data_IF_005113566905
#
_entry.id   IF_005113566905
#
_cell.length_a   1.000
_cell.length_b   1.000
_cell.length_c   1.000
_cell.angle_alpha   90.00
_cell.angle_beta   90.00
_cell.angle_gamma   90.00
#
_symmetry.space_group_name_H-M   'P 1'
#
loop_
_entity.id
_entity.type
_entity.pdbx_description
1 polymer ?
#
# COMPACT_ATOMS: atom_id res chain seq x y z
N UNK A 1 5.63 -4.78 18.25
CA UNK A 1 6.13 -5.07 16.80
C UNK A 1 6.72 -6.12 16.29
N UNK A 2 8.02 -6.29 16.99
CA UNK A 2 9.00 -7.32 16.96
C UNK A 2 8.41 -8.92 16.60
N UNK A 3 7.43 -9.07 17.54
CA UNK A 3 6.55 -10.49 18.34
C UNK A 3 5.94 -10.56 17.67
N UNK A 4 5.46 -9.54 16.87
CA UNK A 4 4.08 -9.97 15.90
C UNK A 4 4.52 -10.29 14.16
N UNK A 5 5.64 -9.58 13.98
CA UNK A 5 5.66 -10.35 12.80
C UNK A 5 5.75 -11.22 12.13
N UNK A 6 6.31 -12.27 12.66
CA UNK A 6 6.69 -13.74 12.35
C UNK A 6 5.35 -14.26 11.80
N UNK A 7 3.81 -14.04 12.44
CA UNK A 7 2.85 -14.36 12.16
C UNK A 7 2.78 -13.76 10.96
N UNK A 8 2.93 -12.99 10.36
CA UNK A 8 2.98 -12.19 9.03
C UNK A 8 4.10 -12.53 8.20
N UNK A 9 5.09 -13.22 8.20
CA UNK A 9 6.25 -13.78 7.71
C UNK A 9 5.61 -14.05 6.33
N UNK A 10 6.17 -13.96 5.32
CA UNK A 10 6.38 -14.91 3.96
C UNK A 10 7.91 -15.36 3.65
N UNK A 11 7.46 -16.72 3.01
CA UNK A 11 8.46 -16.94 2.01
C UNK A 11 8.62 -16.41 0.71
N UNK A 12 9.97 -16.11 0.19
CA UNK A 12 9.88 -15.46 -1.08
C UNK A 12 11.03 -15.56 -1.93
N UNK A 13 10.71 -16.66 -2.84
CA UNK A 13 11.80 -16.67 -3.84
C UNK A 13 11.52 -16.45 -4.79
N UNK A 14 12.82 -16.18 -6.02
CA UNK A 14 12.83 -15.57 -6.86
C UNK A 14 12.70 -17.42 -8.25
N UNK A 15 11.79 -16.38 -9.16
CA UNK A 15 11.41 -17.99 -9.94
C UNK A 15 11.43 -16.92 -11.46
N UNK A 16 11.73 -17.83 -12.72
CA UNK A 16 11.50 -17.74 -13.95
C UNK A 16 10.55 -17.12 -14.54
N UNK A 17 10.53 -15.75 -15.20
CA UNK A 17 9.65 -14.70 -15.27
C UNK A 17 8.30 -15.98 -16.49
N UNK A 18 9.16 -17.05 -17.18
CA UNK A 18 8.00 -18.33 -17.75
C UNK A 18 7.31 -18.90 -16.91
N UNK A 19 7.41 -19.25 -15.81
CA UNK A 19 6.84 -20.04 -14.49
C UNK A 19 5.92 -18.75 -13.76
N UNK A 20 5.18 -18.04 -14.29
CA UNK A 20 4.72 -16.60 -14.16
C UNK A 20 3.70 -17.05 -15.35
N UNK A 21 3.29 -17.80 -16.04
CA UNK A 21 2.20 -17.85 -17.08
C UNK A 21 1.68 -19.61 -16.13
N UNK A 22 -0.15 -19.53 -16.73
CA UNK A 22 -0.53 -18.24 -17.13
C UNK A 22 -1.24 -17.27 -16.86
N UNK A 23 -0.82 -17.14 -14.90
CA UNK A 23 -1.11 -15.90 -14.71
C UNK A 23 -0.86 -14.82 -14.90
N UNK A 24 0.18 -14.71 -15.47
CA UNK A 24 0.82 -13.63 -16.27
C UNK A 24 1.01 -14.04 -17.00
N UNK A 25 0.74 -13.09 -18.65
CA UNK A 25 1.07 -13.40 -20.04
C UNK A 25 1.51 -12.00 -20.42
N UNK A 26 2.78 -12.83 -21.20
CA UNK A 26 4.01 -12.12 -21.53
C UNK A 26 3.79 -12.40 -23.49
N UNK A 27 3.39 -10.73 -24.06
CA UNK A 27 2.99 -10.27 -25.28
C UNK A 27 4.53 -9.69 -25.63
N UNK A 28 4.51 -9.58 -27.22
CA UNK A 28 5.08 -8.44 -27.67
C UNK A 28 5.41 -6.81 -27.00
N UNK A 29 4.23 -6.19 -26.41
CA UNK A 29 3.96 -5.44 -25.39
C UNK A 29 4.41 -5.46 -24.19
N UNK A 30 3.81 -5.97 -23.33
CA UNK A 30 3.78 -5.72 -22.42
C UNK A 30 3.65 -7.44 -21.60
N UNK A 31 4.14 -7.63 -20.25
CA UNK A 31 3.65 -8.36 -19.22
C UNK A 31 2.50 -8.35 -18.21
N UNK A 32 1.25 -8.68 -18.34
CA UNK A 32 0.05 -8.60 -17.62
C UNK A 32 -0.66 -9.70 -17.02
N UNK A 33 -1.61 -9.27 -16.09
CA UNK A 33 -2.66 -10.52 -16.14
C UNK A 33 -3.62 -10.16 -17.15
N UNK A 34 -4.55 -11.81 -17.14
CA UNK A 34 -5.56 -11.65 -18.25
C UNK A 34 -6.72 -10.68 -17.81
N UNK A 35 -6.52 -10.57 -16.46
CA UNK A 35 -8.29 -10.30 -15.94
C UNK A 35 -7.83 -8.67 -15.68
N UNK A 36 -6.61 -7.77 -15.78
CA UNK A 36 -6.32 -6.86 -15.75
C UNK A 36 -5.90 -6.31 -14.38
N UNK A 37 -5.74 -7.26 -13.56
CA UNK A 37 -5.74 -6.85 -12.22
C UNK A 37 -3.87 -6.61 -11.77
N UNK A 38 -3.84 -5.63 -10.49
CA UNK A 38 -2.20 -5.02 -10.34
C UNK A 38 -1.38 -4.50 -10.96
N UNK A 39 -0.41 -4.96 -11.86
CA UNK A 39 0.20 -4.11 -12.72
C UNK A 39 0.50 -5.00 -14.06
N UNK A 40 1.05 -4.23 -14.58
CA UNK A 40 1.76 -4.90 -16.12
C UNK A 40 3.27 -3.95 -16.15
N UNK A 41 3.96 -4.82 -16.93
CA UNK A 41 5.50 -4.29 -17.73
C UNK A 41 5.54 -3.58 -18.96
N UNK A 42 5.50 -2.46 -18.85
CA UNK A 42 5.45 -1.96 -20.43
C UNK A 42 6.81 -1.49 -21.18
N UNK A 43 7.10 -2.07 -22.05
CA UNK A 43 7.94 -0.76 -23.11
C UNK A 43 7.95 0.77 -23.21
N UNK A 44 8.56 1.87 -23.19
CA UNK A 44 8.68 2.73 -22.95
C UNK A 44 9.73 3.49 -24.11
N UNK A 45 9.19 4.10 -25.15
CA UNK A 45 10.58 5.02 -25.86
C UNK A 45 10.56 6.18 -25.44
N UNK A 46 11.56 6.49 -25.29
CA UNK A 46 11.69 8.28 -24.76
C UNK A 46 12.47 9.30 -25.94
N UNK A 47 11.82 10.16 -26.61
CA UNK A 47 12.63 10.83 -27.61
C UNK A 47 13.27 12.05 -26.77
N UNK A 48 14.40 12.59 -27.11
CA UNK A 48 15.00 14.16 -26.43
C UNK A 48 14.91 14.70 -27.17
N UNK A 49 14.84 16.33 -26.47
CA UNK A 49 14.67 17.37 -27.42
C UNK A 49 16.13 17.49 -28.47
N UNK A 50 15.90 17.94 -29.37
CA UNK A 50 17.89 18.24 -30.26
C UNK A 50 18.44 18.75 -29.26
N UNK A 51 20.11 18.34 -29.77
CA UNK A 51 21.30 18.35 -28.71
C UNK A 51 21.49 17.93 -27.79
N UNK A 52 20.58 16.91 -26.91
CA UNK A 52 21.24 16.53 -26.09
C UNK A 52 22.02 14.95 -26.65
N UNK A 53 22.96 14.46 -25.99
CA UNK A 53 23.74 13.28 -26.02
C UNK A 53 23.33 12.05 -26.80
N UNK A 54 22.32 11.63 -25.63
CA UNK A 54 21.53 10.33 -26.51
C UNK A 54 19.86 11.26 -27.11
N UNK A 55 19.78 10.94 -28.48
CA UNK A 55 18.60 11.64 -29.27
C UNK A 55 17.22 11.00 -28.62
N UNK A 56 17.72 9.70 -28.20
CA UNK A 56 16.13 8.57 -27.47
C UNK A 56 16.99 7.72 -26.44
N UNK A 57 16.08 7.26 -25.71
CA UNK A 57 16.38 5.82 -24.99
C UNK A 57 15.23 4.71 -25.10
N UNK A 58 15.31 3.46 -24.36
CA UNK A 58 14.44 2.57 -24.23
C UNK A 58 14.36 2.14 -23.08
N UNK A 59 13.54 1.96 -21.83
CA UNK A 59 13.13 1.09 -21.20
C UNK A 59 12.35 0.75 -20.70
N UNK A 60 11.76 -0.62 -19.70
CA UNK A 60 11.11 -1.22 -19.10
C UNK A 60 10.75 -0.21 -17.80
N UNK A 61 8.71 -0.07 -17.95
CA UNK A 61 8.26 0.66 -17.29
C UNK A 61 6.93 0.13 -16.56
N UNK A 62 6.58 -0.06 -15.37
CA UNK A 62 5.52 -0.49 -14.40
C UNK A 62 4.46 0.67 -14.79
N UNK A 63 3.19 -0.08 -15.77
CA UNK A 63 2.13 0.77 -15.64
C UNK A 63 1.01 0.48 -14.85
N UNK A 64 -0.37 1.06 -14.18
CA UNK A 64 -1.12 0.46 -14.22
C UNK A 64 -2.35 0.88 -14.78
N UNK A 65 -3.71 0.32 -14.28
CA UNK A 65 -4.70 0.33 -14.47
C UNK A 65 -5.93 1.34 -13.87
N UNK A 66 -5.56 1.67 -12.33
CA UNK A 66 -6.33 2.24 -11.61
C UNK A 66 -5.43 3.26 -10.67
N UNK A 67 -6.12 4.04 -10.10
CA UNK A 67 -5.32 5.12 -9.19
C UNK A 67 -5.20 4.31 -7.75
N UNK A 68 -4.02 4.11 -6.76
CA UNK A 68 -4.11 3.54 -5.43
C UNK A 68 -4.89 4.65 -4.27
N UNK A 69 -4.96 4.17 -3.17
CA UNK A 69 -5.45 4.59 -2.15
C UNK A 69 -4.70 4.60 -0.89
N UNK A 70 -4.20 5.47 -0.56
CA UNK A 70 -2.98 5.28 0.80
C UNK A 70 -3.39 5.93 2.13
N UNK A 71 -3.83 5.87 3.32
CA UNK A 71 -4.55 6.53 3.99
C UNK A 71 -3.70 6.29 5.56
N UNK A 72 -3.93 7.67 6.34
CA UNK A 72 -3.91 7.33 7.65
C UNK A 72 -4.67 7.90 8.68
N UNK A 73 -5.86 6.86 9.70
CA UNK A 73 -6.53 7.10 10.25
C UNK A 73 -5.62 8.06 11.03
N UNK A 74 -5.91 9.13 11.57
CA UNK A 74 -5.67 10.13 12.94
C UNK A 74 -6.86 10.44 14.08
N UNK A 75 -6.30 10.42 15.25
CA UNK A 75 -7.04 10.55 16.58
C UNK A 75 -6.65 12.08 17.09
N UNK A 76 -7.05 12.94 17.57
CA UNK A 76 -6.58 13.62 18.60
C UNK A 76 -6.74 13.29 20.23
N UNK A 77 -5.46 12.97 20.87
CA UNK A 77 -5.22 12.28 21.76
C UNK A 77 -4.81 13.52 23.05
N UNK A 78 -5.48 14.39 23.99
CA UNK A 78 -4.90 15.46 24.37
C UNK A 78 -4.37 16.18 23.64
N UNK A 79 -3.40 16.95 23.51
CA UNK A 79 -2.59 17.75 22.70
C UNK A 79 -1.92 17.31 21.20
N UNK A 80 -1.82 16.20 21.29
CA UNK A 80 -1.15 15.05 20.59
C UNK A 80 -1.93 14.66 19.24
N UNK A 81 -1.72 14.52 18.28
CA UNK A 81 -2.30 13.68 16.69
C UNK A 81 -1.69 12.09 17.37
N UNK A 82 -2.49 11.13 17.59
CA UNK A 82 -1.72 9.91 17.30
C UNK A 82 -2.59 9.25 15.85
N UNK A 83 -1.66 8.49 15.26
CA UNK A 83 -1.66 7.69 13.74
C UNK A 83 -1.73 6.26 14.22
N UNK A 84 -2.61 5.90 13.74
CA UNK A 84 -3.03 4.18 13.25
C UNK A 84 -2.08 3.69 12.27
N UNK A 85 -1.16 2.91 12.52
CA UNK A 85 -0.38 1.92 11.75
C UNK A 85 -0.75 0.63 11.26
N UNK A 86 -0.17 0.46 10.42
CA UNK A 86 -0.33 -1.43 10.57
C UNK A 86 0.81 -2.26 10.16
N UNK A 87 1.78 -3.24 10.79
CA UNK A 87 2.41 -4.58 10.31
C UNK A 87 1.69 -4.95 8.46
N UNK A 88 2.72 -4.45 7.78
CA UNK A 88 2.69 -4.95 6.51
C UNK A 88 3.63 -5.73 6.09
N UNK A 89 2.72 -6.95 5.32
CA UNK A 89 3.77 -7.48 5.01
C UNK A 89 4.01 -7.85 2.80
N UNK A 90 4.75 -7.67 2.64
CA UNK A 90 5.08 -7.26 0.73
C UNK A 90 6.39 -7.76 0.18
N UNK A 91 6.34 -9.34 -0.47
CA UNK A 91 7.22 -9.44 -0.94
C UNK A 91 8.46 -8.75 -1.28
N UNK A 92 8.42 -7.70 -1.36
CA UNK A 92 9.47 -7.31 -2.32
C UNK A 92 10.26 -6.10 -0.90
N UNK A 93 9.41 -6.28 0.31
CA UNK A 93 10.02 -5.68 1.09
C UNK A 93 11.71 -6.45 1.74
N UNK A 94 12.64 -5.16 2.00
CA UNK A 94 13.82 -5.46 2.75
C UNK A 94 13.44 -6.04 4.22
N UNK A 95 12.06 -6.10 5.11
CA UNK A 95 11.79 -6.53 6.09
C UNK A 95 12.92 -6.63 7.48
N UNK A 96 11.85 -7.15 8.45
CA UNK A 96 12.78 -6.94 9.46
C UNK A 96 13.54 -9.22 9.72
N UNK A 97 14.46 -9.00 10.22
CA UNK A 97 15.17 -10.46 10.28
C UNK A 97 15.02 -11.04 11.81
N UNK A 98 13.80 -12.48 11.87
CA UNK A 98 13.80 -12.78 13.19
C UNK A 98 14.98 -13.37 13.62
N UNK A 99 14.91 -13.88 15.25
CA UNK A 99 15.26 -14.62 15.71
C UNK A 99 16.43 -15.90 15.03
N UNK A 100 15.83 -16.59 14.45
CA UNK A 100 16.44 -17.36 13.22
C UNK A 100 16.37 -17.34 12.28
N UNK A 101 17.40 -15.95 12.08
CA UNK A 101 17.68 -15.47 10.82
C UNK A 101 16.90 -15.64 9.59
N UNK A 102 15.33 -15.91 9.69
CA UNK A 102 14.37 -15.92 8.70
C UNK A 102 13.97 -14.07 8.14
N UNK A 103 14.38 -13.94 7.03
CA UNK A 103 13.77 -12.63 6.70
C UNK A 103 11.88 -12.46 6.53
N UNK A 104 11.43 -11.71 7.44
CA UNK A 104 9.78 -12.11 8.21
C UNK A 104 8.99 -11.13 6.63
N UNK A 105 9.85 -10.23 5.48
CA UNK A 105 9.13 -8.91 4.90
C UNK A 105 8.08 -7.95 5.31
N UNK A 106 8.35 -7.54 6.81
CA UNK A 106 7.21 -6.79 7.65
C UNK A 106 7.76 -5.29 7.68
N UNK A 107 7.08 -4.55 7.54
CA UNK A 107 7.51 -3.14 8.01
C UNK A 107 6.09 -2.39 8.56
N UNK A 108 6.78 -1.13 9.13
CA UNK A 108 5.11 -0.57 9.33
C UNK A 108 4.59 0.67 8.20
N UNK A 109 3.27 0.36 7.93
CA UNK A 109 2.58 0.56 6.76
C UNK A 109 1.61 1.74 6.99
N UNK A 110 1.01 2.39 6.43
CA UNK A 110 -0.25 3.17 6.68
C UNK A 110 -1.46 2.44 7.31
N UNK A 111 -2.75 3.19 8.36
CA UNK A 111 -3.52 2.95 8.30
C UNK A 111 -4.29 1.75 7.03
N UNK A 112 -4.30 2.08 6.01
CA UNK A 112 -4.52 1.43 4.59
C UNK A 112 -3.93 1.70 3.18
N UNK A 113 -3.58 0.85 2.38
CA UNK A 113 -3.04 0.65 1.56
C UNK A 113 -3.69 0.12 0.23
N UNK A 114 -4.21 0.13 -0.41
CA UNK A 114 -5.09 -0.78 -1.66
C UNK A 114 -5.33 -0.45 -3.00
N UNK A 115 -4.84 -0.56 -4.23
CA UNK A 115 -5.89 0.01 -5.34
C UNK A 115 -7.43 -0.58 -5.84
N UNK A 116 -8.15 0.42 -5.98
CA UNK A 116 -9.45 0.83 -6.18
C UNK A 116 -9.51 -0.83 -7.86
N UNK A 117 -8.98 -0.85 -8.21
CA UNK A 117 -9.39 -1.93 -9.13
C UNK A 117 -9.18 -3.64 -8.88
N UNK A 118 -7.81 -3.42 -8.13
CA UNK A 118 -7.66 -4.80 -7.32
C UNK A 118 -8.67 -4.84 -6.15
N UNK A 119 -9.34 -4.16 -5.05
CA UNK A 119 -10.48 -4.47 -4.59
C UNK A 119 -11.75 -4.87 -5.85
N UNK A 120 -11.73 -4.12 -6.77
CA UNK A 120 -13.08 -4.32 -7.56
C UNK A 120 -13.13 -6.07 -8.12
N UNK A 121 -11.83 -6.49 -8.64
CA UNK A 121 -12.03 -7.65 -8.85
C UNK A 121 -11.82 -8.18 -8.08
N UNK A 122 -11.37 -8.42 -6.21
CA UNK A 122 -11.33 -9.29 -5.40
C UNK A 122 -12.74 -9.30 -5.20
N UNK A 123 -13.77 -7.99 -4.86
CA UNK A 123 -15.45 -7.91 -4.61
C UNK A 123 -15.91 -9.27 -5.66
N UNK A 124 -15.66 -9.13 -6.72
CA UNK A 124 -16.30 -9.55 -7.83
C UNK A 124 -15.79 -10.89 -7.39
N UNK A 125 -14.86 -11.45 -7.38
CA UNK A 125 -13.94 -12.85 -7.35
C UNK A 125 -15.28 -13.36 -5.61
N UNK A 126 -15.73 -12.54 -4.78
CA UNK A 126 -15.99 -12.55 -3.58
C UNK A 126 -17.46 -13.50 -3.74
N UNK A 127 -17.89 -12.99 -4.80
CA UNK A 127 -19.92 -13.19 -4.71
C UNK A 127 -19.89 -14.70 -5.46
N UNK A 128 -18.44 -15.66 -5.48
CA UNK A 128 -18.41 -17.18 -5.70
C UNK A 128 -17.08 -17.32 -4.68
N UNK A 129 -17.34 -17.73 -3.35
CA UNK A 129 -16.32 -18.96 -3.15
C UNK A 129 -14.80 -18.64 -2.44
N UNK A 130 -14.98 -17.24 -1.59
CA UNK A 130 -13.61 -17.09 -0.83
C UNK A 130 -13.62 -16.08 -0.28
N UNK A 131 -13.34 -15.97 1.35
CA UNK A 131 -13.71 -16.03 2.50
C UNK A 131 -12.69 -14.82 2.47
N UNK A 132 -13.13 -13.13 2.95
CA UNK A 132 -12.54 -11.85 2.98
C UNK A 132 -12.78 -11.14 3.95
N UNK A 133 -12.52 -11.83 5.12
CA UNK A 133 -11.86 -10.54 6.13
C UNK A 133 -11.40 -9.41 5.86
N UNK A 134 -11.66 -8.51 4.77
CA UNK A 134 -10.49 -7.36 3.92
C UNK A 134 -10.65 -6.27 5.10
N UNK A 135 -9.56 -5.55 4.57
CA UNK A 135 -9.13 -4.40 4.86
C UNK A 135 -10.27 -3.26 5.60
N UNK A 136 -10.80 -3.07 6.89
CA UNK A 136 -11.99 -2.50 7.83
C UNK A 136 -12.06 -1.26 7.10
N UNK A 137 -10.77 -0.62 6.63
CA UNK A 137 -10.88 1.03 6.17
C UNK A 137 -11.64 1.31 4.31
N UNK A 138 -11.26 0.05 4.03
CA UNK A 138 -11.91 -0.27 2.07
C UNK A 138 -13.14 1.01 1.77
N UNK A 139 -13.71 0.97 2.61
CA UNK A 139 -15.33 2.07 2.48
C UNK A 139 -14.66 3.56 2.90
N UNK A 140 -13.85 3.93 3.23
CA UNK A 140 -13.28 5.49 3.51
C UNK A 140 -13.21 5.79 3.07
N UNK A 141 -12.22 5.69 1.85
CA UNK A 141 -12.20 6.60 0.60
C UNK A 141 -13.14 7.33 -0.66
N UNK A 142 -14.40 6.38 -0.19
CA UNK A 142 -15.70 6.36 -1.07
C UNK A 142 -16.92 7.01 -0.30
N UNK A 143 -16.54 7.43 1.04
CA UNK A 143 -17.73 7.84 1.97
C UNK A 143 -17.39 8.95 3.26
N UNK A 144 -18.17 9.72 3.33
CA UNK A 144 -18.11 10.75 4.29
C UNK A 144 -18.52 10.75 5.36
N UNK A 145 -19.19 9.34 5.61
CA UNK A 145 -18.99 8.69 6.52
C UNK A 145 -19.62 7.16 6.85
N UNK A 146 -19.24 6.43 7.62
CA UNK A 146 -19.62 4.62 7.49
C UNK A 146 -19.83 4.44 8.78
N UNK A 147 -21.00 4.07 9.05
CA UNK A 147 -22.68 3.66 9.64
C UNK A 147 -22.69 4.59 10.80
N UNK A 148 -22.62 5.84 10.49
CA UNK A 148 -23.11 6.84 10.80
C UNK A 148 -22.02 8.00 11.73
N UNK A 149 -21.14 7.46 11.58
CA UNK A 149 -19.52 7.99 11.81
C UNK A 149 -18.90 8.96 10.92
N UNK A 150 -18.98 9.88 11.24
CA UNK A 150 -18.10 11.38 10.43
C UNK A 150 -16.86 11.03 10.35
N UNK A 151 -16.03 10.93 9.28
CA UNK A 151 -14.60 11.30 8.77
C UNK A 151 -14.44 12.24 8.13
N UNK A 152 -13.57 13.33 8.95
CA UNK A 152 -13.27 14.17 8.28
C UNK A 152 -11.66 13.87 6.84
N UNK A 153 -11.92 13.44 5.79
CA UNK A 153 -10.80 12.70 5.22
C UNK A 153 -10.47 13.80 4.09
N UNK A 154 -9.06 14.08 4.00
CA UNK A 154 -8.40 15.14 3.25
C UNK A 154 -7.68 13.85 1.96
N UNK A 155 -7.39 14.71 0.80
CA UNK A 155 -7.74 13.95 -0.07
C UNK A 155 -6.15 14.37 -1.29
N UNK A 156 -5.31 13.70 -0.84
CA UNK A 156 -4.11 14.80 -2.15
C UNK A 156 -3.54 13.36 -3.31
N UNK A 157 -3.91 13.72 -4.61
CA UNK A 157 -3.32 13.23 -5.61
C UNK A 157 -1.51 13.38 -5.52
N UNK A 158 -0.62 12.33 -5.24
CA UNK A 158 0.86 12.31 -5.61
C UNK A 158 1.57 11.48 -6.51
N UNK A 159 2.51 11.37 -7.44
CA UNK A 159 3.26 10.47 -8.69
C UNK A 159 3.74 10.02 -7.03
N UNK A 160 4.22 9.18 -8.18
CA UNK A 160 5.16 7.54 -7.66
C UNK A 160 6.58 7.95 -8.89
N UNK A 161 7.61 7.34 -8.27
CA UNK A 161 9.23 7.14 -8.78
C UNK A 161 8.19 7.16 -10.74
N UNK A 162 8.70 8.50 -11.18
CA UNK A 162 8.21 8.47 -12.62
C UNK A 162 9.71 8.09 -13.83
N UNK A 163 10.62 7.15 -12.88
CA UNK A 163 12.04 6.56 -13.10
C UNK A 163 11.28 4.91 -13.55
N UNK A 164 10.58 4.56 -12.70
CA UNK A 164 10.35 3.12 -12.85
C UNK A 164 8.53 3.23 -13.36
N UNK A 165 7.62 3.70 -12.32
CA UNK A 165 6.16 3.94 -13.19
C UNK A 165 5.53 4.78 -14.14
N UNK A 166 5.07 4.53 -15.25
CA UNK A 166 4.51 5.31 -15.92
C UNK A 166 3.41 5.99 -15.80
N UNK A 167 3.31 7.33 -15.23
CA UNK A 167 1.69 8.46 -14.91
C UNK A 167 1.48 7.75 -13.79
N UNK A 168 2.14 7.27 -13.16
CA UNK A 168 1.39 6.47 -11.63
C UNK A 168 0.99 7.58 -10.85
N UNK A 169 -0.29 7.46 -10.44
CA UNK A 169 -0.66 8.49 -9.32
C UNK A 169 -1.54 8.01 -8.21
N UNK A 170 -1.17 7.94 -7.15
CA UNK A 170 -2.01 7.53 -5.92
C UNK A 170 -2.33 8.60 -5.10
N UNK A 171 -3.81 8.38 -4.43
CA UNK A 171 -4.28 9.89 -3.45
C UNK A 171 -3.78 9.08 -2.21
N UNK A 172 -3.37 9.80 -1.16
CA UNK A 172 -2.51 10.14 -0.12
C UNK A 172 -3.66 10.61 0.27
N UNK A 173 -4.00 10.22 2.12
CA UNK A 173 -5.00 10.89 2.13
C UNK A 173 -4.81 10.96 4.12
N UNK A 174 -5.73 11.60 4.71
CA UNK A 174 -5.65 11.75 6.01
C UNK A 174 -7.04 11.81 6.52
N UNK A 175 -7.45 10.47 7.38
CA UNK A 175 -8.95 10.35 7.93
C UNK A 175 -8.93 10.49 9.18
N UNK A 176 -9.66 11.94 9.78
CA UNK A 176 -9.76 12.15 10.98
C UNK A 176 -10.57 11.59 12.03
N UNK A 177 -10.49 10.81 13.19
CA UNK A 177 -11.31 10.39 13.76
C UNK A 177 -11.97 10.95 15.34
N UNK A 178 -12.91 10.61 15.94
CA UNK A 178 -13.24 11.22 17.07
C UNK A 178 -12.69 10.91 18.22
N UNK A 179 -13.10 8.96 18.02
CA UNK A 179 -12.89 8.05 18.81
C UNK A 179 -12.05 7.00 18.72
N UNK A 180 -11.10 7.00 18.80
CA UNK A 180 -10.12 5.63 18.78
C UNK A 180 -10.70 4.07 19.34
N UNK A 181 -11.86 4.26 20.22
CA UNK A 181 -12.66 2.82 20.07
C UNK A 181 -13.52 2.83 18.91
N UNK A 182 -13.55 3.76 18.22
CA UNK A 182 -14.48 3.34 16.77
C UNK A 182 -13.76 2.88 16.06
N UNK A 183 -12.72 2.95 16.12
CA UNK A 183 -11.64 2.35 14.44
C UNK A 183 -11.29 1.00 15.34
N UNK A 184 -10.85 0.78 16.74
CA UNK A 184 -10.77 -0.40 17.45
C UNK A 184 -12.07 -1.69 16.92
N UNK A 185 -13.53 -1.30 17.28
CA UNK A 185 -14.32 -1.83 17.31
C UNK A 185 -14.69 -2.53 15.71
N UNK A 186 -13.93 -1.90 14.76
CA UNK A 186 -14.34 -2.16 13.04
C UNK A 186 -12.98 -3.22 12.98
N UNK A 187 -11.90 -2.49 13.41
CA UNK A 187 -10.74 -3.45 13.52
C UNK A 187 -10.94 -5.21 13.89
N UNK A 188 -11.82 -5.14 15.21
CA UNK A 188 -11.97 -6.50 15.88
C UNK A 188 -12.96 -7.48 15.06
N UNK A 189 -13.93 -7.01 14.17
CA UNK A 189 -14.80 -7.86 13.28
C UNK A 189 -14.00 -7.85 12.39
N UNK A 190 -12.89 -7.87 12.21
CA UNK A 190 -12.44 -7.99 10.41
C UNK A 190 -10.94 -9.18 10.90
N UNK A 191 -10.55 -9.46 12.44
CA UNK A 191 -9.68 -10.29 13.28
C UNK A 191 -8.25 -9.70 12.62
N UNK A 192 -8.09 -8.76 12.45
CA UNK A 192 -7.15 -8.00 11.80
C UNK A 192 -6.04 -7.10 13.01
N UNK A 193 -6.98 -7.17 14.24
CA UNK A 193 -6.33 -6.06 15.06
C UNK A 193 -5.02 -6.41 15.38
N UNK A 194 -4.55 -7.39 15.65
CA UNK A 194 -2.88 -7.41 16.41
C UNK A 194 -2.05 -6.79 15.07
N UNK A 195 -2.34 -6.76 13.92
CA UNK A 195 -1.32 -6.06 13.04
C UNK A 195 -1.23 -4.19 13.20
N UNK A 196 -2.43 -4.14 13.97
CA UNK A 196 -2.75 -2.48 14.11
C UNK A 196 -1.79 -1.75 15.66
N UNK A 197 -1.60 -0.54 15.70
CA UNK A 197 -1.11 0.25 16.64
C UNK A 197 -1.09 1.52 16.16
N UNK A 198 -1.85 2.27 16.96
CA UNK A 198 -1.23 3.62 17.12
C UNK A 198 -0.09 3.68 18.27
N UNK A 199 0.14 4.93 16.97
CA UNK A 199 1.44 5.92 17.60
C UNK A 199 1.26 7.17 17.41
N UNK A 200 2.21 7.69 18.04
CA UNK A 200 2.83 9.13 18.00
C UNK A 200 3.30 9.58 16.95
N UNK A 201 3.27 10.62 16.21
CA UNK A 201 4.62 11.23 14.94
C UNK A 201 5.66 10.95 15.52
N UNK A 202 6.38 11.52 16.78
CA UNK A 202 7.80 11.24 17.49
C UNK A 202 8.12 10.02 17.27
N UNK A 203 7.34 8.64 17.76
CA UNK A 203 7.92 7.46 17.43
C UNK A 203 7.81 6.81 16.04
N UNK A 204 6.88 7.26 15.41
CA UNK A 204 6.94 6.84 13.89
C UNK A 204 8.04 7.78 13.47
N UNK A 205 8.57 8.97 13.31
CA UNK A 205 9.74 9.49 13.21
C UNK A 205 11.18 9.09 13.46
N UNK A 206 10.95 8.11 14.50
CA UNK A 206 12.19 7.39 14.93
C UNK A 206 12.18 5.92 14.14
N UNK A 207 10.75 5.51 13.92
CA UNK A 207 10.79 4.01 13.25
C UNK A 207 11.52 4.23 11.36
N UNK A 208 10.83 5.74 10.78
CA UNK A 208 11.48 6.01 9.50
C UNK A 208 13.22 6.23 9.39
N UNK A 209 13.41 6.75 10.58
CA UNK A 209 14.90 6.69 10.65
C UNK A 209 15.75 5.05 10.87
N UNK A 210 15.08 4.51 11.56
CA UNK A 210 15.34 2.90 11.67
C UNK A 210 15.51 2.20 10.33
N UNK A 211 14.38 2.52 9.14
CA UNK A 211 14.16 2.06 7.76
C UNK A 211 12.98 1.40 7.78
N UNK A 212 12.23 1.29 9.20
CA UNK A 212 11.43 0.19 9.66
C UNK A 212 9.71 0.42 9.12
N UNK A 213 10.00 1.60 8.06
CA UNK A 213 8.37 2.45 7.53
C UNK A 213 8.82 1.92 6.25
N UNK A 214 7.55 1.91 5.52
CA UNK A 214 7.60 1.61 3.86
C UNK A 214 7.29 2.94 3.40
N UNK A 215 7.00 2.66 2.09
CA UNK A 215 7.74 3.72 1.11
C UNK A 215 6.28 4.64 1.34
N UNK A 216 5.33 3.94 1.43
CA UNK A 216 4.17 4.88 1.14
C UNK A 216 3.59 5.24 2.29
N UNK A 217 4.28 4.67 3.46
CA UNK A 217 4.07 5.39 4.97
C UNK A 217 4.77 7.08 5.17
N UNK A 218 6.14 6.71 4.17
CA UNK A 218 6.95 7.71 4.56
C UNK A 218 6.41 9.29 3.62
N UNK A 219 5.88 8.34 2.07
CA UNK A 219 4.46 9.71 1.59
C UNK A 219 3.89 10.18 2.36
N UNK A 220 2.91 9.34 3.28
CA UNK A 220 1.53 9.80 4.13
C UNK A 220 2.00 11.40 5.36
N UNK A 221 3.41 10.86 5.92
CA UNK A 221 3.91 11.52 6.91
C UNK A 221 4.15 12.80 6.47
N UNK A 222 4.15 13.89 5.12
CA UNK A 222 3.74 14.33 4.64
C UNK A 222 2.74 15.33 5.01
N UNK A 223 1.57 14.70 4.98
CA UNK A 223 0.58 15.08 5.75
C UNK A 223 0.20 15.51 6.88
N UNK A 224 1.20 14.67 7.62
CA UNK A 224 1.03 14.94 9.23
C UNK A 224 2.06 16.21 9.86
N UNK A 225 1.65 17.50 9.44
CA UNK A 225 2.03 19.00 9.67
C UNK A 225 1.66 19.29 11.05
#
# INVERSE_FOLDING_TARGET
>A
MHQRAPALAMDVELCDLSDLAPAWVQSSKEIARPDGGFFRVIGMRVLRAAGKAASFWMQPMIGYQTSGYVGLVVCRMGEQDLVLVQLIAEPGNVGIWDADGKNTRVLVGPSFQFSQGNLAIHEKAKRGECDAKGNPFKLIPFADSVKGKTFNAEWQPAPEDGGRFFEKVNNYGRVRVTDMNDVLAELEKTGAMENYSWTSIPVLRQLCRLGLVNGHLRSSMSLLV
#
